data_IF_217186652172
#
_entry.id   IF_217186652172
#
_cell.length_a   1.000
_cell.length_b   1.000
_cell.length_c   1.000
_cell.angle_alpha   90.00
_cell.angle_beta   90.00
_cell.angle_gamma   90.00
#
_symmetry.space_group_name_H-M   'P 1'
#
loop_
_entity.id
_entity.type
_entity.pdbx_description
1 polymer ?
#
# COMPACT_ATOMS: atom_id res chain seq x y z
N UNK A 1 -29.18 -16.23 7.83
CA UNK A 1 -28.37 -15.10 7.08
C UNK A 1 -27.97 -15.91 5.56
N UNK A 2 -28.29 -16.33 4.84
CA UNK A 2 -28.04 -16.57 3.94
C UNK A 2 -27.28 -15.68 2.52
N UNK A 3 -26.04 -16.00 2.65
CA UNK A 3 -24.95 -15.01 1.79
C UNK A 3 -25.57 -16.01 0.10
N UNK A 4 -26.60 -15.21 -0.31
CA UNK A 4 -26.71 -15.82 -1.90
C UNK A 4 -25.84 -15.88 -3.15
N UNK A 5 -25.72 -17.00 -3.34
CA UNK A 5 -24.49 -17.69 -4.50
C UNK A 5 -24.69 -16.25 -5.30
N UNK A 6 -23.51 -15.33 -5.34
CA UNK A 6 -23.49 -14.22 -6.91
C UNK A 6 -23.02 -15.34 -7.85
N UNK A 7 -23.54 -15.19 -9.43
CA UNK A 7 -22.99 -15.85 -10.50
C UNK A 7 -21.15 -15.54 -10.13
N UNK A 8 -20.79 -16.40 -10.26
CA UNK A 8 -19.20 -16.20 -10.48
C UNK A 8 -18.84 -15.07 -11.47
N UNK A 9 -18.43 -13.87 -11.95
CA UNK A 9 -17.81 -13.33 -12.44
C UNK A 9 -15.89 -13.86 -12.50
N UNK A 10 -16.38 -14.64 -13.39
CA UNK A 10 -15.03 -15.55 -14.04
C UNK A 10 -13.89 -14.50 -14.27
N UNK A 11 -13.01 -14.18 -12.72
CA UNK A 11 -11.80 -13.78 -12.53
C UNK A 11 -10.89 -14.50 -13.29
N UNK A 12 -9.99 -14.57 -14.04
CA UNK A 12 -9.23 -15.22 -14.64
C UNK A 12 -7.96 -15.30 -13.91
N UNK A 13 -8.09 -15.82 -12.96
CA UNK A 13 -6.58 -15.97 -11.68
C UNK A 13 -5.70 -16.63 -12.71
N UNK A 14 -4.81 -16.10 -13.21
CA UNK A 14 -3.22 -16.62 -13.98
C UNK A 14 -2.63 -16.96 -12.28
N UNK A 15 -3.00 -18.36 -12.41
CA UNK A 15 -2.39 -18.64 -11.23
C UNK A 15 -0.92 -19.03 -12.09
N UNK A 16 0.32 -18.23 -12.00
CA UNK A 16 1.53 -18.75 -13.13
C UNK A 16 2.06 -20.04 -12.25
N UNK A 17 1.67 -20.92 -12.59
CA UNK A 17 2.19 -22.34 -12.24
C UNK A 17 3.78 -21.83 -12.53
N UNK A 18 4.67 -22.55 -11.73
CA UNK A 18 6.28 -22.59 -12.14
C UNK A 18 6.29 -24.49 -11.93
N UNK A 19 6.48 -24.88 -13.43
CA UNK A 19 6.63 -25.89 -13.82
C UNK A 19 7.49 -26.74 -14.08
N UNK A 20 8.82 -25.87 -13.04
CA UNK A 20 10.11 -26.72 -12.80
C UNK A 20 10.27 -26.47 -11.52
N UNK A 21 10.16 -28.44 -10.87
CA UNK A 21 10.79 -28.46 -9.80
C UNK A 21 12.18 -27.90 -8.79
N UNK A 22 13.01 -27.43 -9.90
CA UNK A 22 13.98 -26.27 -9.40
C UNK A 22 14.16 -24.82 -8.86
N UNK A 23 14.31 -24.14 -7.76
CA UNK A 23 14.36 -23.21 -7.60
C UNK A 23 14.64 -21.84 -8.40
N UNK A 24 14.03 -21.51 -8.71
CA UNK A 24 15.10 -19.95 -9.54
C UNK A 24 15.72 -19.51 -9.02
N UNK A 25 17.15 -19.65 -9.50
CA UNK A 25 18.03 -18.62 -8.89
C UNK A 25 18.29 -17.39 -10.14
N UNK A 26 17.96 -16.31 -9.83
CA UNK A 26 18.34 -14.79 -10.32
C UNK A 26 19.09 -14.18 -9.86
N UNK A 27 19.46 -13.62 -10.48
CA UNK A 27 20.47 -12.08 -9.92
C UNK A 27 20.93 -11.88 -10.67
N UNK A 28 20.34 -10.25 -11.25
CA UNK A 28 21.28 -9.71 -12.94
C UNK A 28 20.99 -7.88 -11.62
N UNK A 29 22.30 -7.41 -12.24
CA UNK A 29 22.80 -5.99 -11.77
C UNK A 29 22.75 -4.79 -13.08
N UNK A 30 22.26 -4.07 -13.31
CA UNK A 30 22.14 -2.69 -13.90
C UNK A 30 22.56 -1.70 -13.47
N UNK A 31 23.57 -0.77 -13.82
CA UNK A 31 24.08 -0.01 -13.44
C UNK A 31 23.11 1.47 -14.15
N UNK A 32 22.44 2.13 -13.63
CA UNK A 32 21.90 3.37 -13.90
C UNK A 32 22.56 4.63 -14.97
N UNK A 33 23.79 4.72 -14.74
CA UNK A 33 24.42 5.71 -15.42
C UNK A 33 24.47 4.98 -16.99
N UNK A 34 23.98 3.22 -17.28
CA UNK A 34 23.85 3.02 -18.32
C UNK A 34 22.62 2.41 -19.26
N UNK A 35 21.55 3.18 -18.31
CA UNK A 35 20.14 3.63 -18.89
C UNK A 35 19.94 4.72 -19.72
N UNK A 36 18.80 4.25 -20.60
CA UNK A 36 18.23 5.76 -20.96
C UNK A 36 17.75 6.97 -19.78
N UNK A 37 18.42 7.62 -20.11
CA UNK A 37 17.85 9.51 -19.01
C UNK A 37 17.32 10.13 -19.95
N UNK A 38 16.52 10.52 -18.84
CA UNK A 38 15.74 12.00 -19.60
C UNK A 38 16.97 13.38 -19.84
N UNK A 39 16.06 14.25 -20.66
CA UNK A 39 17.18 15.38 -21.30
C UNK A 39 17.71 15.89 -20.09
N UNK A 40 16.94 15.96 -19.10
CA UNK A 40 17.06 16.88 -18.03
C UNK A 40 18.56 16.27 -16.70
N UNK A 41 18.63 15.04 -16.46
CA UNK A 41 18.96 14.08 -16.21
C UNK A 41 21.00 14.15 -16.58
N UNK A 42 21.63 13.49 -15.84
CA UNK A 42 23.48 13.52 -16.22
C UNK A 42 24.31 12.87 -15.33
N UNK A 43 24.78 11.68 -16.03
CA UNK A 43 25.96 11.29 -15.11
C UNK A 43 26.65 11.49 -14.34
N UNK A 44 26.76 11.22 -12.88
CA UNK A 44 27.44 11.61 -12.35
C UNK A 44 28.59 11.22 -11.46
N UNK A 45 30.06 11.63 -11.47
CA UNK A 45 31.16 11.24 -10.76
C UNK A 45 31.11 10.86 -9.46
N UNK A 46 30.52 9.73 -8.77
CA UNK A 46 30.72 9.59 -6.90
C UNK A 46 31.81 8.31 -6.48
N UNK A 47 32.41 8.60 -6.13
CA UNK A 47 33.04 6.76 -5.75
C UNK A 47 32.62 6.30 -4.95
N UNK A 48 31.51 6.76 -4.06
CA UNK A 48 31.18 5.99 -3.18
C UNK A 48 30.16 4.86 -4.25
N UNK A 49 29.75 5.63 -5.30
CA UNK A 49 28.24 4.83 -6.62
C UNK A 49 29.43 3.52 -6.75
N UNK A 50 28.38 2.54 -7.35
CA UNK A 50 28.89 1.42 -7.89
C UNK A 50 29.39 1.85 -9.52
N UNK A 51 30.72 1.02 -9.61
CA UNK A 51 31.58 1.95 -11.18
C UNK A 51 31.63 3.20 -10.55
N UNK A 52 31.76 3.47 -9.92
CA UNK A 52 32.01 5.09 -9.63
C UNK A 52 31.44 6.48 -9.78
N UNK A 53 30.24 6.23 -10.84
CA UNK A 53 29.30 7.11 -11.30
C UNK A 53 27.58 6.56 -10.85
N UNK A 54 26.73 7.82 -10.97
CA UNK A 54 25.06 7.01 -11.06
C UNK A 54 25.04 8.26 -11.82
N UNK A 55 23.36 7.70 -11.91
CA UNK A 55 22.66 9.07 -12.72
C UNK A 55 21.49 9.71 -11.88
N UNK A 56 21.95 11.16 -11.98
CA UNK A 56 21.90 12.21 -10.91
C UNK A 56 20.68 13.40 -12.17
N UNK A 57 20.82 14.64 -10.97
CA UNK A 57 20.47 15.65 -11.52
C UNK A 57 18.34 15.29 -11.65
N UNK A 58 17.95 14.39 -10.70
CA UNK A 58 16.87 13.89 -10.73
C UNK A 58 15.75 14.60 -10.72
N UNK A 59 15.91 16.01 -11.00
CA UNK A 59 14.91 17.16 -10.11
C UNK A 59 13.21 17.90 -11.04
N UNK A 60 13.30 17.65 -12.44
CA UNK A 60 12.45 17.83 -12.79
C UNK A 60 11.29 16.86 -13.28
N UNK A 61 9.74 16.94 -12.73
CA UNK A 61 8.67 16.24 -13.04
C UNK A 61 8.97 15.26 -14.26
N UNK A 62 9.30 15.68 -15.23
CA UNK A 62 9.89 14.32 -16.49
C UNK A 62 10.79 13.41 -16.19
N UNK A 63 11.64 13.88 -15.34
CA UNK A 63 12.86 12.98 -15.04
C UNK A 63 12.40 11.22 -15.03
N UNK A 64 12.96 10.57 -15.30
CA UNK A 64 13.37 9.36 -15.80
C UNK A 64 14.63 8.44 -16.01
N UNK A 65 15.09 7.27 -15.20
CA UNK A 65 15.97 6.71 -15.79
C UNK A 65 15.78 5.06 -16.16
N UNK A 66 15.60 4.90 -17.68
CA UNK A 66 14.97 3.50 -18.02
C UNK A 66 15.90 2.41 -18.53
N UNK A 67 15.48 1.52 -17.87
CA UNK A 67 16.88 -0.01 -17.78
C UNK A 67 15.91 -0.86 -18.48
N UNK A 68 16.68 -1.42 -19.64
CA UNK A 68 16.15 -2.40 -20.00
C UNK A 68 16.70 -4.12 -19.48
N UNK A 69 15.81 -4.62 -19.47
CA UNK A 69 16.08 -6.02 -18.52
C UNK A 69 15.82 -7.24 -19.27
N UNK A 70 16.06 -8.09 -18.77
CA UNK A 70 16.01 -9.39 -19.46
C UNK A 70 15.59 -10.25 -17.99
N UNK A 71 14.40 -11.47 -18.33
CA UNK A 71 14.27 -12.49 -17.09
C UNK A 71 14.31 -13.76 -17.82
N UNK A 72 14.45 -14.65 -17.30
CA UNK A 72 14.92 -15.79 -17.78
C UNK A 72 13.19 -17.09 -17.39
N UNK A 73 12.19 -16.63 -16.49
CA UNK A 73 11.57 -17.46 -16.59
C UNK A 73 9.77 -16.22 -16.06
N UNK A 74 9.05 -16.93 -16.71
CA UNK A 74 7.80 -16.36 -15.47
C UNK A 74 8.21 -16.54 -13.90
N UNK A 75 8.06 -15.81 -13.48
CA UNK A 75 8.16 -15.16 -11.72
C UNK A 75 7.89 -14.17 -10.93
N UNK A 76 8.59 -14.22 -9.90
CA UNK A 76 7.73 -13.30 -9.12
C UNK A 76 9.20 -12.56 -8.46
N UNK A 77 9.85 -11.29 -8.93
CA UNK A 77 10.94 -10.74 -8.75
C UNK A 77 10.82 -9.82 -7.57
N UNK A 78 11.99 -9.59 -7.14
CA UNK A 78 12.63 -8.17 -6.39
C UNK A 78 13.23 -7.45 -6.82
N UNK A 79 13.09 -6.34 -6.83
CA UNK A 79 13.52 -5.35 -7.36
C UNK A 79 14.26 -4.12 -6.35
N UNK A 80 15.92 -4.44 -6.53
CA UNK A 80 16.60 -3.66 -5.51
C UNK A 80 17.20 -3.15 -5.90
N UNK A 81 16.54 -1.44 -5.26
CA UNK A 81 16.93 0.05 -6.14
C UNK A 81 18.14 0.61 -5.45
N UNK A 82 19.44 1.07 -5.47
CA UNK A 82 20.39 1.60 -4.80
C UNK A 82 20.55 2.92 -5.23
N UNK A 83 20.12 3.88 -3.92
CA UNK A 83 20.18 5.74 -4.26
C UNK A 83 20.20 5.95 -3.15
N UNK A 84 20.49 7.46 -3.35
CA UNK A 84 21.33 8.32 -2.29
C UNK A 84 19.64 9.73 -2.55
N UNK A 85 19.34 10.09 -1.60
CA UNK A 85 18.71 11.02 -1.74
C UNK A 85 19.48 12.26 -1.52
N UNK A 86 19.07 13.41 -2.42
CA UNK A 86 19.40 14.98 -2.34
C UNK A 86 18.52 15.61 -1.01
N UNK A 87 19.24 16.35 -0.01
CA UNK A 87 18.34 16.97 1.26
C UNK A 87 17.83 15.73 2.05
N UNK A 88 16.72 15.79 2.74
CA UNK A 88 15.74 14.52 3.69
C UNK A 88 15.54 13.88 2.50
N UNK A 89 14.75 12.70 3.06
CA UNK A 89 14.54 11.40 2.54
C UNK A 89 13.41 11.93 1.34
N UNK A 90 13.59 11.24 0.44
CA UNK A 90 12.80 11.31 -1.23
C UNK A 90 12.15 9.72 -1.33
N UNK A 91 11.21 9.98 -1.35
CA UNK A 91 10.30 9.09 -2.38
C UNK A 91 9.88 9.23 -4.37
N UNK A 92 10.04 7.99 -4.99
CA UNK A 92 10.32 7.99 -6.07
C UNK A 92 9.39 6.15 -6.67
N UNK A 93 9.04 6.37 -7.79
CA UNK A 93 8.11 5.27 -8.37
C UNK A 93 9.13 4.30 -9.33
N UNK A 94 8.58 3.59 -9.35
CA UNK A 94 9.40 2.05 -10.39
C UNK A 94 8.55 1.61 -11.22
N UNK A 95 8.26 1.82 -12.18
CA UNK A 95 7.45 1.38 -13.21
C UNK A 95 8.01 0.09 -14.17
N UNK A 96 7.28 -0.69 -14.03
CA UNK A 96 7.46 -2.27 -15.04
C UNK A 96 6.91 -2.45 -16.74
N UNK A 97 7.23 -2.21 -17.94
CA UNK A 97 6.57 -2.05 -18.80
C UNK A 97 5.26 -1.05 -18.77
N UNK A 98 5.83 0.45 -18.37
CA UNK A 98 4.79 1.69 -18.32
C UNK A 98 4.11 1.32 -17.27
N UNK A 99 4.11 0.06 -16.59
CA UNK A 99 2.80 0.27 -15.32
C UNK A 99 3.42 0.42 -14.43
N UNK A 100 3.15 1.06 -13.55
CA UNK A 100 3.47 1.36 -11.98
C UNK A 100 3.56 0.13 -10.81
N UNK A 101 4.45 -0.43 -10.54
CA UNK A 101 4.80 -1.94 -9.74
C UNK A 101 5.30 -1.03 -8.21
N UNK A 102 5.45 0.05 -7.77
CA UNK A 102 5.93 0.32 -6.53
C UNK A 102 6.44 1.35 -6.44
N UNK A 103 6.34 2.30 -5.07
CA UNK A 103 7.34 3.35 -4.71
C UNK A 103 8.28 3.22 -3.72
N UNK A 104 9.39 3.21 -3.89
CA UNK A 104 10.62 3.33 -3.39
C UNK A 104 11.14 4.52 -2.43
N UNK A 105 11.92 4.18 -1.28
CA UNK A 105 12.23 5.14 0.00
C UNK A 105 13.78 5.72 -0.61
N UNK A 106 14.51 7.05 -0.77
CA UNK A 106 16.23 7.20 -0.91
C UNK A 106 16.55 7.95 0.35
N UNK A 107 17.44 7.69 1.24
CA UNK A 107 17.80 8.03 2.51
C UNK A 107 18.67 9.15 2.47
N UNK A 108 19.35 10.05 2.76
CA UNK A 108 19.90 10.80 2.83
C UNK A 108 21.26 10.47 3.07
N UNK A 109 22.42 10.97 2.60
CA UNK A 109 24.25 11.08 3.23
C UNK A 109 24.47 9.36 2.43
N UNK A 110 24.15 8.55 2.39
CA UNK A 110 24.93 7.48 1.65
C UNK A 110 23.74 6.78 0.72
N UNK A 111 24.54 6.21 -0.12
CA UNK A 111 23.89 5.11 -1.47
C UNK A 111 23.11 4.23 -0.33
N UNK A 112 21.97 3.97 -0.50
CA UNK A 112 21.13 2.29 0.15
C UNK A 112 20.63 2.26 -0.66
N UNK A 113 20.01 0.76 -0.32
CA UNK A 113 19.16 -0.14 -1.32
C UNK A 113 17.90 -0.31 -0.50
N UNK A 114 16.85 -0.38 -1.64
CA UNK A 114 15.54 0.07 -0.97
C UNK A 114 15.00 -1.24 -1.75
N UNK A 115 14.11 -2.64 -1.73
CA UNK A 115 13.40 -3.52 -2.42
C UNK A 115 11.85 -3.34 -2.92
N UNK A 116 11.40 -2.88 -4.02
CA UNK A 116 10.17 -3.62 -3.94
C UNK A 116 9.96 -4.73 -4.50
N UNK A 117 9.32 -5.70 -3.66
CA UNK A 117 8.97 -6.88 -3.58
C UNK A 117 7.83 -7.46 -4.63
N UNK A 118 7.69 -8.80 -4.71
CA UNK A 118 6.46 -9.28 -5.45
C UNK A 118 6.46 -8.89 -7.15
N UNK A 119 7.15 -8.35 -7.43
CA UNK A 119 6.84 -7.81 -9.33
C UNK A 119 6.85 -8.83 -9.96
N UNK A 120 5.57 -9.09 -10.66
CA UNK A 120 5.46 -10.07 -11.55
C UNK A 120 6.10 -9.85 -12.95
N UNK A 121 6.63 -10.70 -13.66
CA UNK A 121 7.59 -10.70 -14.82
C UNK A 121 7.33 -12.04 -15.65
N UNK A 122 6.69 -11.91 -16.51
CA UNK A 122 6.79 -12.86 -17.92
C UNK A 122 8.69 -13.13 -17.92
N UNK A 123 8.75 -14.13 -18.62
CA UNK A 123 10.11 -14.65 -19.16
C UNK A 123 10.05 -13.71 -20.24
N UNK A 124 11.37 -13.12 -20.43
CA UNK A 124 11.84 -12.32 -21.39
C UNK A 124 12.37 -10.85 -21.29
N UNK A 125 12.34 -9.64 -22.20
CA UNK A 125 12.55 -8.50 -21.89
C UNK A 125 11.55 -7.72 -21.59
N UNK A 126 12.23 -6.90 -20.65
CA UNK A 126 11.33 -5.94 -19.52
C UNK A 126 11.70 -4.05 -19.81
N UNK A 127 10.89 -3.28 -19.64
CA UNK A 127 11.87 -2.31 -19.26
C UNK A 127 11.23 -1.50 -17.76
N UNK A 128 12.05 -1.54 -17.22
CA UNK A 128 12.16 -1.23 -16.10
C UNK A 128 12.27 0.79 -15.82
N UNK A 129 11.79 1.23 -15.48
CA UNK A 129 11.88 3.08 -15.22
C UNK A 129 11.04 3.65 -13.76
N UNK A 130 12.43 4.35 -13.66
CA UNK A 130 12.41 5.03 -12.34
C UNK A 130 11.57 6.11 -12.59
N UNK A 131 10.75 6.85 -12.04
CA UNK A 131 10.11 8.00 -12.47
C UNK A 131 10.01 9.03 -11.20
N UNK A 132 10.55 10.16 -11.44
CA UNK A 132 10.25 11.27 -10.32
C UNK A 132 8.84 11.32 -9.33
N UNK A 133 9.02 11.38 -8.29
CA UNK A 133 7.41 11.97 -7.97
C UNK A 133 7.90 12.71 -6.46
N UNK A 134 8.79 12.46 -5.42
CA UNK A 134 9.48 13.66 -4.89
C UNK A 134 10.63 13.88 -5.52
N UNK A 135 10.87 13.48 -6.31
CA UNK A 135 12.77 13.41 -6.75
C UNK A 135 14.06 13.77 -6.40
N UNK A 136 14.76 14.71 -6.21
CA UNK A 136 16.33 14.83 -5.86
C UNK A 136 17.06 13.55 -5.48
N UNK A 137 17.25 12.53 -6.45
CA UNK A 137 17.99 11.78 -6.12
C UNK A 137 19.51 11.60 -6.75
N UNK A 138 20.28 10.79 -6.48
CA UNK A 138 21.42 10.15 -7.39
C UNK A 138 20.67 8.12 -7.62
N UNK A 139 20.23 7.78 -8.14
CA UNK A 139 20.11 6.32 -8.57
C UNK A 139 21.76 5.84 -9.17
N UNK A 140 21.97 5.00 -8.53
CA UNK A 140 23.34 4.21 -8.20
C UNK A 140 23.15 2.89 -9.58
N UNK A 141 22.02 1.61 -9.11
CA UNK A 141 21.47 0.78 -9.82
C UNK A 141 20.37 -0.09 -9.16
N UNK A 142 20.30 -1.31 -10.10
CA UNK A 142 19.15 -1.80 -10.29
C UNK A 142 19.01 -3.29 -10.25
N UNK A 143 19.42 -3.97 -9.10
CA UNK A 143 19.43 -5.24 -9.32
C UNK A 143 17.84 -5.99 -9.07
N UNK A 144 17.84 -7.42 -9.78
CA UNK A 144 16.75 -8.17 -10.49
C UNK A 144 16.99 -8.96 -10.11
N UNK A 145 16.21 -9.88 -8.87
CA UNK A 145 16.56 -11.47 -8.16
C UNK A 145 14.79 -11.63 -8.33
N UNK A 146 15.18 -13.29 -8.62
CA UNK A 146 14.18 -13.87 -8.07
C UNK A 146 13.94 -13.93 -6.34
N UNK A 147 12.27 -13.36 -6.53
CA UNK A 147 11.53 -12.58 -5.13
C UNK A 147 11.69 -14.52 -4.20
N UNK A 148 11.32 -13.75 -3.24
CA UNK A 148 11.30 -14.73 -2.19
C UNK A 148 9.74 -15.33 -2.36
N UNK A 149 9.69 -17.04 -2.43
CA UNK A 149 8.77 -17.57 -2.33
C UNK A 149 8.02 -17.35 -1.46
N UNK A 150 6.46 -16.53 -1.46
CA UNK A 150 5.82 -16.74 -0.03
C UNK A 150 5.18 -18.00 0.16
N UNK A 151 5.64 -18.43 1.46
CA UNK A 151 5.08 -20.10 2.38
C UNK A 151 3.88 -19.55 2.03
N UNK A 152 3.02 -21.50 1.66
CA UNK A 152 1.72 -21.41 1.65
C UNK A 152 1.08 -21.58 3.02
N UNK A 153 2.56 -21.65 4.07
CA UNK A 153 2.10 -21.73 5.32
C UNK A 153 1.96 -20.29 5.89
N UNK A 154 2.59 -19.32 5.43
CA UNK A 154 2.19 -17.91 5.60
C UNK A 154 0.89 -17.40 5.73
N UNK A 155 -0.41 -18.20 5.10
CA UNK A 155 -1.64 -17.84 5.04
C UNK A 155 -2.62 -19.37 6.06
N UNK A 156 -1.70 -20.16 6.57
CA UNK A 156 -2.14 -20.81 7.89
C UNK A 156 -2.33 -19.75 8.86
N UNK A 157 -3.55 -19.37 9.11
CA UNK A 157 -4.35 -19.15 10.23
C UNK A 157 -4.77 -19.49 11.36
N UNK A 158 -4.62 -19.37 12.61
CA UNK A 158 -5.47 -20.39 13.55
C UNK A 158 -7.08 -20.34 13.36
N UNK A 159 -7.80 -21.28 13.34
CA UNK A 159 -8.91 -21.31 13.68
C UNK A 159 -9.85 -20.50 14.93
N UNK A 160 -8.91 -20.37 16.08
CA UNK A 160 -9.14 -19.94 16.92
C UNK A 160 -9.21 -18.31 17.33
N UNK A 161 -10.75 -18.18 17.76
CA UNK A 161 -10.45 -16.74 18.22
C UNK A 161 -10.09 -16.34 19.70
N UNK A 162 -9.11 -15.31 19.96
CA UNK A 162 -8.79 -14.88 20.98
C UNK A 162 -10.03 -14.76 22.29
N UNK A 163 -11.33 -14.48 21.97
CA UNK A 163 -12.38 -14.01 22.30
C UNK A 163 -13.26 -15.61 22.24
N UNK A 164 -13.00 -16.31 23.17
CA UNK A 164 -13.70 -17.81 23.88
C UNK A 164 -15.21 -17.45 23.24
N UNK A 165 -15.52 -16.48 23.98
CA UNK A 165 -17.28 -16.38 24.10
C UNK A 165 -17.90 -15.53 22.77
N UNK A 166 -16.96 -15.27 21.67
CA UNK A 166 -17.55 -15.09 20.67
C UNK A 166 -18.33 -15.16 20.01
N UNK A 167 -19.80 -14.24 19.38
CA UNK A 167 -20.65 -14.85 18.85
C UNK A 167 -20.42 -15.44 17.70
N UNK A 168 -21.75 -16.77 17.54
CA UNK A 168 -21.62 -17.09 16.24
C UNK A 168 -21.35 -16.33 15.24
N UNK A 169 -22.01 -15.19 15.14
CA UNK A 169 -21.56 -14.64 13.81
C UNK A 169 -20.55 -13.75 13.98
N UNK A 170 -19.54 -13.10 14.74
CA UNK A 170 -17.95 -13.37 14.75
C UNK A 170 -17.61 -14.14 14.09
N UNK A 171 -17.83 -15.74 14.66
CA UNK A 171 -17.28 -16.70 14.27
C UNK A 171 -17.21 -17.05 12.83
N UNK A 172 -18.41 -16.80 12.31
CA UNK A 172 -18.83 -16.91 10.60
C UNK A 172 -18.22 -15.92 9.68
N UNK A 173 -17.51 -14.63 10.29
CA UNK A 173 -16.86 -13.49 9.91
C UNK A 173 -15.12 -13.79 9.62
N UNK A 174 -14.92 -14.40 11.14
CA UNK A 174 -13.85 -14.82 11.12
C UNK A 174 -13.59 -15.96 10.27
N UNK A 175 -13.99 -16.92 10.21
CA UNK A 175 -13.66 -17.99 9.18
C UNK A 175 -14.36 -17.97 7.61
N UNK A 176 -14.96 -16.64 7.52
CA UNK A 176 -14.93 -16.32 5.92
C UNK A 176 -13.64 -15.32 5.83
N UNK A 177 -13.11 -14.98 6.86
CA UNK A 177 -12.13 -13.56 6.62
C UNK A 177 -10.89 -14.55 6.54
N UNK A 178 -11.06 -15.50 7.10
CA UNK A 178 -9.50 -17.11 7.00
C UNK A 178 -9.68 -17.74 5.75
N UNK A 179 -10.99 -17.99 5.62
CA UNK A 179 -10.99 -18.92 3.85
C UNK A 179 -10.48 -18.04 2.94
N UNK A 180 -10.72 -16.46 2.84
CA UNK A 180 -10.48 -15.94 1.93
C UNK A 180 -8.83 -15.00 1.96
N UNK A 181 -8.23 -15.52 3.13
CA UNK A 181 -7.27 -14.46 3.90
C UNK A 181 -5.87 -15.41 2.22
N UNK A 182 -5.16 -14.78 1.53
CA UNK A 182 -3.66 -15.26 0.99
C UNK A 182 -5.00 -15.29 -0.55
N UNK A 183 -5.97 -15.06 -0.76
CA UNK A 183 -6.79 -15.76 -1.71
C UNK A 183 -7.66 -14.90 -2.99
N UNK A 184 -7.93 -13.49 -1.76
CA UNK A 184 -8.88 -12.59 -2.25
C UNK A 184 -8.61 -11.24 -1.71
N UNK A 185 -8.79 -10.10 -2.44
CA UNK A 185 -9.00 -9.34 -1.74
C UNK A 185 -10.36 -8.36 -1.96
N UNK A 186 -10.62 -8.38 -0.50
CA UNK A 186 -12.21 -7.56 -0.22
C UNK A 186 -12.01 -6.11 -0.41
N UNK A 187 -12.62 -5.67 -1.12
CA UNK A 187 -12.62 -4.14 -1.54
C UNK A 187 -13.49 -3.13 -0.44
N UNK A 188 -13.47 -2.25 0.10
CA UNK A 188 -14.16 -1.56 0.83
C UNK A 188 -13.74 0.08 0.30
N UNK A 189 -14.23 1.00 1.31
CA UNK A 189 -14.78 2.20 1.07
C UNK A 189 -14.80 3.01 2.44
N UNK A 190 -13.82 3.96 3.01
CA UNK A 190 -13.85 4.76 3.90
C UNK A 190 -15.15 5.77 3.82
N UNK A 191 -16.32 5.85 4.29
CA UNK A 191 -17.23 6.43 4.06
C UNK A 191 -18.87 6.96 5.28
N UNK A 192 -18.43 8.00 5.77
CA UNK A 192 -19.14 8.60 6.61
C UNK A 192 -20.76 8.67 6.81
N UNK A 193 -20.76 8.41 5.33
CA UNK A 193 -22.39 8.80 5.02
C UNK A 193 -23.10 7.62 4.90
N UNK A 194 -22.32 6.55 5.50
CA UNK A 194 -22.64 4.83 5.25
C UNK A 194 -22.87 4.71 3.85
N UNK A 195 -23.83 3.80 3.84
CA UNK A 195 -24.73 3.05 2.61
C UNK A 195 -24.88 4.24 1.77
N UNK A 196 -25.78 5.66 2.22
CA UNK A 196 -26.05 6.40 1.83
C UNK A 196 -25.03 7.66 1.60
N UNK A 197 -23.73 7.44 1.72
CA UNK A 197 -22.64 8.62 1.40
C UNK A 197 -22.02 8.77 0.04
N UNK A 198 -21.70 9.78 -0.49
CA UNK A 198 -21.76 9.80 -1.96
C UNK A 198 -20.68 8.70 -2.38
N UNK A 199 -19.64 8.50 -1.86
CA UNK A 199 -18.59 7.34 -2.11
C UNK A 199 -19.26 5.93 -2.42
N UNK A 200 -20.02 5.82 -1.63
CA UNK A 200 -21.03 4.27 -2.11
C UNK A 200 -21.60 4.69 -3.10
N UNK A 201 -22.74 5.64 -3.45
CA UNK A 201 -23.23 6.15 -4.50
C UNK A 201 -22.52 5.76 -5.64
N UNK A 202 -21.47 6.53 -5.76
CA UNK A 202 -20.58 6.55 -7.06
C UNK A 202 -19.87 5.13 -7.33
N UNK A 203 -19.56 4.57 -6.27
CA UNK A 203 -19.22 2.95 -6.54
C UNK A 203 -20.41 2.54 -7.14
N UNK A 204 -21.97 2.28 -6.14
CA UNK A 204 -22.86 1.53 -6.48
C UNK A 204 -23.12 1.62 -8.43
N UNK A 205 -23.12 3.28 -8.93
CA UNK A 205 -23.46 3.68 -10.21
C UNK A 205 -22.07 3.21 -10.92
N UNK A 206 -20.79 3.09 -10.38
CA UNK A 206 -20.10 2.87 -11.75
C UNK A 206 -19.60 1.18 -11.61
N UNK A 207 -20.00 0.28 -10.59
CA UNK A 207 -20.19 -1.12 -10.34
C UNK A 207 -21.19 -1.27 -10.94
N UNK A 208 -22.16 -1.19 -10.56
CA UNK A 208 -23.82 -2.05 -10.10
C UNK A 208 -23.56 -2.20 -8.96
N UNK A 209 -22.69 -2.67 -7.50
CA UNK A 209 -22.58 -3.29 -6.56
C UNK A 209 -21.96 -1.82 -5.85
N UNK A 210 -22.19 -2.54 -4.75
CA UNK A 210 -21.63 -1.47 -2.77
C UNK A 210 -20.61 -2.25 -2.44
N UNK A 211 -19.24 -1.96 -2.31
CA UNK A 211 -18.08 -2.47 -1.80
C UNK A 211 -18.49 -3.41 -0.65
N UNK A 212 -17.78 -4.47 -0.92
CA UNK A 212 -17.87 -5.28 0.47
C UNK A 212 -17.51 -5.25 2.23
N UNK A 213 -16.95 -4.20 1.99
CA UNK A 213 -16.27 -3.82 3.34
C UNK A 213 -16.93 -1.94 3.04
N UNK A 214 -17.24 -1.38 4.37
CA UNK A 214 -17.33 0.04 5.20
C UNK A 214 -16.62 0.16 6.13
N UNK A 215 -15.75 1.13 6.03
CA UNK A 215 -15.03 1.90 7.59
C UNK A 215 -15.98 3.24 7.63
N UNK A 216 -16.06 3.33 8.74
CA UNK A 216 -16.36 4.39 9.63
C UNK A 216 -15.27 4.43 10.93
N UNK A 217 -15.78 5.96 11.39
CA UNK A 217 -14.93 6.28 12.32
C UNK A 217 -15.71 6.68 13.58
N UNK A 218 -15.01 6.39 15.21
CA UNK A 218 -15.86 6.78 16.29
C UNK A 218 -15.47 8.38 16.67
N UNK A 219 -14.41 9.05 15.76
CA UNK A 219 -13.47 9.72 16.80
C UNK A 219 -15.12 11.33 16.78
N UNK A 220 -16.21 11.13 16.52
CA UNK A 220 -16.67 12.13 16.88
C UNK A 220 -17.56 11.44 18.26
N UNK A 221 -17.35 10.64 18.90
CA UNK A 221 -18.05 10.34 20.15
C UNK A 221 -17.30 10.48 20.98
N UNK A 222 -15.65 11.17 20.81
CA UNK A 222 -14.99 11.81 21.93
C UNK A 222 -15.78 12.46 22.68
N UNK A 223 -15.20 13.20 24.27
CA UNK A 223 -16.10 13.66 25.29
C UNK A 223 -15.27 15.37 24.20
N UNK A 224 -14.10 15.47 24.29
CA UNK A 224 -13.41 16.47 23.40
C UNK A 224 -14.54 17.36 22.75
N UNK A 225 -15.09 16.55 21.35
CA UNK A 225 -15.36 16.49 19.89
C UNK A 225 -16.96 16.76 20.36
N UNK A 226 -17.24 16.27 21.06
CA UNK A 226 -18.88 16.65 21.33
C UNK A 226 -18.77 17.73 21.92
N UNK A 227 -18.17 18.05 23.10
CA UNK A 227 -18.14 19.15 24.05
C UNK A 227 -18.01 20.58 22.49
N UNK A 228 -17.55 20.54 21.36
CA UNK A 228 -17.31 21.52 20.21
C UNK A 228 -18.83 20.91 19.34
N UNK A 229 -19.74 20.46 19.60
CA UNK A 229 -21.03 20.23 19.24
C UNK A 229 -20.25 19.44 18.25
N UNK A 230 -19.53 18.48 17.95
CA UNK A 230 -19.61 16.87 17.21
C UNK A 230 -20.69 16.03 17.65
N UNK A 231 -21.12 15.32 16.29
CA UNK A 231 -22.09 14.64 16.92
C UNK A 231 -21.71 13.17 15.88
N UNK A 232 -21.99 12.15 15.87
CA UNK A 232 -22.12 10.94 15.07
C UNK A 232 -23.22 9.84 14.61
N UNK A 233 -23.21 9.01 13.70
CA UNK A 233 -24.29 8.50 13.55
C UNK A 233 -23.56 7.22 12.95
N UNK A 234 -21.88 6.83 13.65
CA UNK A 234 -21.37 6.06 12.88
C UNK A 234 -21.96 4.09 13.36
N UNK A 235 -22.53 4.15 14.60
CA UNK A 235 -22.71 3.07 14.87
C UNK A 235 -24.07 2.76 14.01
N UNK A 236 -25.40 3.56 14.12
CA UNK A 236 -26.39 3.04 13.37
C UNK A 236 -25.80 2.83 11.80
N UNK A 237 -25.38 3.71 11.26
CA UNK A 237 -25.07 3.21 9.89
C UNK A 237 -24.32 2.37 9.71
N UNK A 238 -23.05 1.79 11.05
CA UNK A 238 -22.65 0.21 10.96
C UNK A 238 -23.35 -1.24 10.87
N UNK A 239 -24.49 -0.80 12.20
CA UNK A 239 -25.55 -1.52 12.22
C UNK A 239 -26.54 -1.96 10.87
N UNK A 240 -26.61 -0.92 10.20
CA UNK A 240 -27.36 -0.50 9.18
C UNK A 240 -26.61 -1.62 7.79
N UNK A 241 -25.35 -1.51 7.89
CA UNK A 241 -24.53 -1.88 6.73
C UNK A 241 -24.09 -3.69 7.13
N UNK A 242 -23.83 -4.03 8.51
CA UNK A 242 -24.07 -5.44 8.53
C UNK A 242 -25.58 -6.19 8.48
N UNK A 243 -26.27 -5.33 8.64
CA UNK A 243 -27.84 -5.97 8.80
C UNK A 243 -28.01 -6.66 7.02
N UNK A 244 -27.37 -5.47 6.29
CA UNK A 244 -27.50 -5.90 4.59
C UNK A 244 -26.55 -7.26 4.38
N UNK A 245 -25.45 -7.68 5.28
CA UNK A 245 -24.84 -8.56 5.16
C UNK A 245 -23.29 -8.04 4.50
N UNK A 246 -23.01 -6.27 4.86
CA UNK A 246 -21.70 -5.96 4.93
C UNK A 246 -20.74 -6.17 5.59
N UNK A 247 -19.25 -5.92 5.71
CA UNK A 247 -18.39 -6.49 6.90
C UNK A 247 -17.83 -4.55 7.19
N UNK A 248 -17.95 -4.51 8.06
CA UNK A 248 -17.49 -2.99 9.04
C UNK A 248 -16.09 -2.95 9.85
N UNK A 249 -15.49 -1.94 9.19
CA UNK A 249 -14.07 -1.64 9.76
C UNK A 249 -14.55 -0.56 10.34
N UNK A 250 -13.87 -0.43 11.81
CA UNK A 250 -14.39 1.42 12.70
C UNK A 250 -13.07 1.29 13.70
N UNK A 251 -12.82 2.51 12.73
CA UNK A 251 -11.27 3.70 13.47
C UNK A 251 -11.87 4.30 14.51
N UNK A 252 -10.83 4.48 14.84
CA UNK A 252 -10.93 5.89 16.08
C UNK A 252 -9.98 6.45 16.13
N UNK A 253 -10.14 7.46 15.43
CA UNK A 253 -8.56 9.06 15.44
C UNK A 253 -8.86 9.32 17.08
N UNK A 254 -8.45 8.83 18.13
CA UNK A 254 -7.93 9.37 19.05
C UNK A 254 -7.68 10.90 19.75
N UNK A 255 -8.73 11.36 20.19
CA UNK A 255 -8.12 12.62 20.92
C UNK A 255 -8.02 12.35 22.09
N UNK A 256 -7.15 13.35 22.50
CA UNK A 256 -6.55 13.81 23.94
C UNK A 256 -7.69 14.58 24.78
N UNK A 257 -8.07 13.68 26.17
CA UNK A 257 -8.99 14.34 27.01
C UNK A 257 -8.54 15.63 26.99
N UNK A 258 -9.95 16.18 27.52
CA UNK A 258 -9.80 17.87 27.66
C UNK A 258 -9.00 18.77 27.99
N UNK A 259 -8.58 17.86 29.18
CA UNK A 259 -7.98 18.35 30.41
C UNK A 259 -6.48 18.79 30.01
N UNK A 260 -6.43 17.86 28.92
CA UNK A 260 -4.40 18.06 28.03
C UNK A 260 -4.44 18.41 27.48
N UNK A 261 -5.77 19.26 26.27
CA UNK A 261 -5.30 20.29 25.47
C UNK A 261 -4.76 21.30 25.76
N UNK A 262 -3.68 21.86 24.96
CA UNK A 262 -2.78 22.57 24.91
C UNK A 262 -3.53 24.21 25.52
N UNK A 263 -5.03 24.63 24.82
CA UNK A 263 -5.66 25.96 25.07
C UNK A 263 -7.29 25.31 25.13
N UNK A 264 -7.77 25.37 25.82
CA UNK A 264 -9.06 25.10 25.69
C UNK A 264 -9.96 26.60 25.71
N UNK A 265 -8.59 28.39 25.76
CA UNK A 265 -8.92 29.55 25.61
C UNK A 265 -9.25 29.54 24.32
N UNK A 266 -9.07 29.03 23.48
CA UNK A 266 -8.87 29.42 22.19
C UNK A 266 -9.92 28.07 21.31
N UNK A 267 -10.99 28.99 20.82
CA UNK A 267 -11.69 27.72 19.97
C UNK A 267 -11.73 27.08 19.01
N UNK A 268 -10.58 27.71 18.15
CA UNK A 268 -10.18 27.28 16.88
C UNK A 268 -9.27 26.19 16.91
N UNK A 269 -8.87 25.63 18.05
CA UNK A 269 -7.71 24.95 17.96
C UNK A 269 -8.26 23.68 19.28
N UNK A 270 -9.23 23.89 19.66
CA UNK A 270 -9.81 23.20 20.87
C UNK A 270 -9.89 21.86 21.24
N UNK A 271 -9.87 21.14 20.10
CA UNK A 271 -10.30 19.71 19.94
C UNK A 271 -9.03 18.87 19.40
N UNK A 272 -8.35 19.65 18.50
CA UNK A 272 -7.30 18.64 17.49
C UNK A 272 -6.30 19.48 17.67
N UNK A 273 -5.95 20.37 18.94
CA UNK A 273 -4.87 21.55 19.08
C UNK A 273 -4.07 19.75 20.05
N UNK A 274 -2.72 20.46 20.13
CA UNK A 274 -1.71 19.40 20.58
C UNK A 274 -2.13 19.22 22.04
N UNK A 275 -1.54 18.35 22.40
CA UNK A 275 -1.96 17.85 24.01
C UNK A 275 0.54 17.83 25.06
N UNK A 276 -0.42 17.77 25.82
CA UNK A 276 0.68 18.15 26.62
C UNK A 276 1.47 16.01 26.60
N UNK A 277 2.69 15.62 26.63
CA UNK A 277 3.18 14.47 26.45
C UNK A 277 3.77 14.24 27.57
N UNK A 278 4.27 15.01 28.26
CA UNK A 278 4.94 15.03 29.97
C UNK A 278 4.18 15.57 30.83
N UNK A 279 3.15 14.70 31.93
CA UNK A 279 3.12 14.88 33.22
C UNK A 279 4.03 14.81 34.40
#
# INVERSE_FOLDING_TARGET
MCIRDRPSATTTTTTLKQTDDKPLSFSETYEAENGKLSNDMSVISDSNASGGKSAGKFESDSSYCQISITVPADAVYDIVIRSKAIGPYKENDLYADGKKVGTFVSKPDNFSDYTVCAVTLKKGSHTLTVKKSWGWIELDKITVKTGAKISDSTYNVTSSLVNRNATANTKKLYSFLKDSYGKYVITGQQCDGGINGNEFKAIKKLTGDYPALLGLDLMDYTPSRTAFGASSSAVEKAIEFANKGGIVTLCWHWNAPTEYLYSTANNSDGWWGGFYTTV
#
